data_IF_572739556440
#
_entry.id   IF_572739556440
#
_cell.length_a   1.000
_cell.length_b   1.000
_cell.length_c   1.000
_cell.angle_alpha   90.00
_cell.angle_beta   90.00
_cell.angle_gamma   90.00
#
_symmetry.space_group_name_H-M   'P 1'
#
loop_
_entity.id
_entity.type
_entity.pdbx_description
1 polymer ?
#
# COMPACT_ATOMS: atom_id res chain seq x y z
N UNK A 1 -9.10 -6.03 7.49
CA UNK A 1 -8.49 -6.97 8.17
C UNK A 1 -7.59 -6.29 8.89
N UNK A 2 -7.03 -6.56 10.09
CA UNK A 2 -6.32 -5.87 10.94
C UNK A 2 -4.90 -7.03 10.80
N UNK A 3 -4.00 -6.65 10.70
CA UNK A 3 -2.79 -7.33 11.39
C UNK A 3 -1.85 -6.63 11.82
N UNK A 4 -1.03 -6.88 13.23
CA UNK A 4 -0.02 -6.35 13.84
C UNK A 4 1.16 -7.61 13.79
N UNK A 5 2.51 -6.57 13.30
CA UNK A 5 3.61 -7.16 13.22
C UNK A 5 4.61 -6.50 14.17
N UNK A 6 5.35 -7.41 14.68
CA UNK A 6 6.10 -6.99 15.52
C UNK A 6 7.52 -6.74 13.91
N UNK A 7 8.11 -5.35 14.45
CA UNK A 7 9.25 -5.39 13.26
C UNK A 7 11.05 -5.15 13.59
N UNK A 8 11.19 -5.96 15.04
CA UNK A 8 12.32 -5.48 15.98
C UNK A 8 13.73 -6.13 14.95
N UNK A 9 13.41 -7.64 14.72
CA UNK A 9 14.29 -8.56 14.16
C UNK A 9 14.03 -9.03 13.28
N UNK A 10 12.94 -9.80 13.40
CA UNK A 10 12.07 -10.37 12.22
C UNK A 10 10.25 -9.83 12.20
N UNK A 11 9.99 -9.51 10.92
CA UNK A 11 8.31 -9.77 10.65
C UNK A 11 7.74 -10.65 10.92
N UNK A 12 7.16 -10.39 12.38
CA UNK A 12 6.45 -11.54 12.82
C UNK A 12 5.11 -10.74 13.37
N UNK A 13 4.25 -11.67 12.87
CA UNK A 13 2.89 -11.20 13.88
C UNK A 13 2.63 -11.45 15.26
N UNK A 14 1.90 -10.90 15.87
CA UNK A 14 1.45 -10.35 17.48
C UNK A 14 0.05 -10.41 17.70
N UNK A 15 -0.54 -10.98 18.53
CA UNK A 15 -1.65 -10.95 18.77
C UNK A 15 -2.65 -9.26 18.86
N UNK A 16 -1.74 -8.54 19.68
CA UNK A 16 -2.44 -7.46 19.60
C UNK A 16 -1.55 -5.98 19.87
N UNK A 17 -1.76 -4.68 19.57
CA UNK A 17 -0.74 -3.57 19.62
C UNK A 17 0.01 -3.69 20.00
N UNK A 18 1.45 -3.50 20.54
CA UNK A 18 2.24 -3.16 21.19
C UNK A 18 2.99 -1.24 20.49
N UNK A 19 4.08 -1.08 21.64
CA UNK A 19 4.71 0.15 20.81
C UNK A 19 5.68 -0.02 19.81
N UNK A 20 4.96 0.21 18.94
CA UNK A 20 6.70 0.21 17.95
C UNK A 20 6.17 -0.70 17.22
N UNK A 21 5.10 -1.76 17.04
CA UNK A 21 4.47 -2.68 15.84
C UNK A 21 4.10 -1.83 15.12
N UNK A 22 3.69 -2.36 13.57
CA UNK A 22 3.61 -2.35 12.86
C UNK A 22 2.25 -2.60 12.88
N UNK A 23 1.02 -1.80 12.62
CA UNK A 23 -0.52 -2.43 12.17
C UNK A 23 -0.78 -1.96 11.01
N UNK A 24 -0.53 -3.04 10.00
CA UNK A 24 -1.49 -3.26 8.43
C UNK A 24 -3.00 -3.28 8.73
N UNK A 25 -3.65 -2.64 7.94
CA UNK A 25 -4.78 -2.82 7.85
C UNK A 25 -5.34 -2.44 6.08
N UNK A 26 -5.59 -3.82 5.50
CA UNK A 26 -6.16 -4.46 4.00
C UNK A 26 -8.09 -4.57 4.44
N UNK A 27 -8.35 -3.99 3.33
CA UNK A 27 -9.58 -3.54 3.25
C UNK A 27 -10.73 -3.86 4.48
N UNK A 28 -10.21 -2.35 5.12
CA UNK A 28 -10.66 -1.81 6.78
C UNK A 28 -12.45 -2.34 6.70
N UNK A 29 -12.71 -2.18 7.56
CA UNK A 29 -14.01 -2.72 7.92
C UNK A 29 -14.55 -1.65 9.27
N UNK A 30 -15.77 -1.22 9.46
CA UNK A 30 -16.00 -0.51 10.28
C UNK A 30 -15.21 -0.43 11.33
N UNK A 31 -15.61 -1.49 12.07
CA UNK A 31 -14.75 -2.34 13.05
C UNK A 31 -13.33 -1.69 12.99
N UNK A 32 -12.44 -1.92 11.99
CA UNK A 32 -11.50 -1.94 11.57
C UNK A 32 -11.10 -0.46 11.65
N UNK A 33 -12.38 0.72 11.56
CA UNK A 33 -12.15 2.14 11.75
C UNK A 33 -12.08 2.52 12.28
N UNK A 34 -13.63 2.18 13.38
CA UNK A 34 -13.55 2.98 14.70
C UNK A 34 -12.65 2.42 15.97
N UNK A 35 -11.78 0.85 15.27
CA UNK A 35 -10.47 0.91 16.38
C UNK A 35 -9.38 1.63 16.08
N UNK A 36 -9.37 2.34 15.07
CA UNK A 36 -8.31 3.18 14.95
C UNK A 36 -8.76 5.00 15.30
N UNK A 37 -9.78 4.42 15.61
CA UNK A 37 -10.19 5.93 15.62
C UNK A 37 -10.20 6.32 16.72
N UNK A 38 -10.94 5.25 17.93
CA UNK A 38 -11.64 5.01 18.61
C UNK A 38 -9.90 4.84 19.61
N UNK A 39 -9.28 4.23 19.63
CA UNK A 39 -8.00 3.92 20.33
C UNK A 39 -6.99 4.73 20.14
N UNK A 40 -7.03 5.32 19.21
CA UNK A 40 -5.75 6.35 18.50
C UNK A 40 -6.07 7.71 18.82
N UNK A 41 -7.31 8.38 18.63
CA UNK A 41 -7.79 9.56 18.07
C UNK A 41 -6.95 9.90 16.88
N UNK A 42 -7.24 9.46 15.69
CA UNK A 42 -6.60 9.62 14.59
C UNK A 42 -7.75 10.20 14.03
N UNK A 43 -7.29 11.57 13.21
CA UNK A 43 -8.39 12.58 12.61
C UNK A 43 -8.97 11.24 11.75
N UNK A 44 -10.48 11.54 12.06
CA UNK A 44 -11.63 11.13 11.53
C UNK A 44 -11.35 11.10 9.57
N UNK A 45 -10.91 12.32 9.10
CA UNK A 45 -10.59 12.46 7.91
C UNK A 45 -9.34 11.89 7.18
N UNK A 46 -8.57 10.90 7.74
CA UNK A 46 -7.41 10.46 7.21
C UNK A 46 -8.30 9.05 6.61
N UNK A 47 -8.84 8.46 7.19
CA UNK A 47 -9.52 7.00 6.67
C UNK A 47 -10.10 7.19 5.43
N UNK A 48 -10.98 8.30 5.59
CA UNK A 48 -11.63 8.83 4.54
C UNK A 48 -11.10 8.98 3.08
N UNK A 49 -10.08 9.82 3.39
CA UNK A 49 -9.25 10.71 2.00
C UNK A 49 -8.31 9.03 1.59
N UNK A 50 -8.02 8.29 2.69
CA UNK A 50 -7.36 6.81 1.64
C UNK A 50 -8.28 6.09 1.42
N UNK A 51 -9.82 6.12 1.65
CA UNK A 51 -11.07 5.48 0.78
C UNK A 51 -11.05 6.12 -0.49
N UNK A 52 -11.04 7.56 -1.02
CA UNK A 52 -11.14 8.11 -2.05
C UNK A 52 -10.20 7.59 -3.38
N UNK A 53 -10.41 6.84 -3.85
CA UNK A 53 -9.29 6.52 -5.20
C UNK A 53 -9.05 7.83 -6.22
N UNK A 54 -9.82 9.19 -6.00
CA UNK A 54 -8.81 10.03 -6.91
C UNK A 54 -8.44 11.11 -6.04
N UNK A 55 -8.13 10.28 -4.57
CA UNK A 55 -7.28 11.11 -3.75
C UNK A 55 -6.11 11.22 -4.20
N UNK A 56 -4.98 12.23 -3.74
CA UNK A 56 -3.71 12.75 -4.39
C UNK A 56 -2.76 12.09 -3.43
N UNK A 57 -1.53 11.47 -3.90
CA UNK A 57 -0.47 11.31 -3.34
C UNK A 57 -0.17 12.86 -2.71
N UNK A 58 0.09 12.53 -0.85
CA UNK A 58 0.77 13.97 -0.22
C UNK A 58 1.34 13.28 0.76
N UNK A 59 1.69 14.77 1.01
CA UNK A 59 2.19 14.49 3.06
C UNK A 59 1.14 15.49 3.47
N UNK A 60 0.46 15.11 4.60
CA UNK A 60 0.00 16.07 5.85
C UNK A 60 0.41 15.72 7.38
N UNK A 61 0.19 17.06 8.21
CA UNK A 61 0.94 16.76 9.34
C UNK A 61 -0.56 17.36 10.02
N UNK A 62 -1.40 16.80 10.93
CA UNK A 62 -1.90 17.32 11.76
C UNK A 62 -2.68 16.68 13.51
N UNK A 63 -2.44 17.75 14.30
CA UNK A 63 -2.50 17.13 15.36
C UNK A 63 -1.44 16.08 15.96
N UNK A 64 0.16 16.36 15.26
CA UNK A 64 0.75 15.36 15.88
C UNK A 64 0.99 13.92 15.05
N UNK A 65 -0.23 14.00 14.32
CA UNK A 65 -0.42 12.59 13.10
C UNK A 65 0.31 13.49 11.77
N UNK A 66 1.40 12.49 11.09
CA UNK A 66 1.84 12.51 10.09
C UNK A 66 0.73 11.17 9.40
N UNK A 67 0.47 11.52 7.79
CA UNK A 67 -0.37 10.66 6.98
C UNK A 67 0.88 11.37 5.64
N UNK A 68 0.95 9.91 5.31
CA UNK A 68 1.35 10.17 3.41
C UNK A 68 0.81 9.00 2.74
N UNK A 69 0.09 9.68 1.60
CA UNK A 69 -0.70 8.93 1.02
C UNK A 69 0.16 8.74 -0.43
N UNK A 70 0.51 7.22 -0.89
CA UNK A 70 0.96 7.25 -2.10
C UNK A 70 0.03 6.85 -2.53
N UNK A 71 0.07 6.50 -4.08
CA UNK A 71 -0.53 6.15 -5.14
C UNK A 71 0.42 4.76 -5.39
N UNK A 72 -0.14 4.03 -5.53
CA UNK A 72 0.60 2.21 -6.00
C UNK A 72 0.23 1.83 -6.66
N UNK A 73 0.54 0.73 -7.13
CA UNK A 73 0.03 -0.39 -8.75
C UNK A 73 -1.22 -1.06 -7.89
N UNK A 74 -1.70 -1.18 -8.99
CA UNK A 74 -3.07 -1.92 -8.63
C UNK A 74 -3.72 -2.46 -9.87
N UNK A 75 -3.61 -3.53 -9.84
CA UNK A 75 -4.49 -4.78 -10.87
C UNK A 75 -6.35 -4.79 -10.91
N UNK A 76 -7.04 -4.41 -11.34
CA UNK A 76 -8.26 -4.39 -11.61
C UNK A 76 -8.55 -5.87 -12.00
N UNK A 77 -9.96 -6.42 -12.11
CA UNK A 77 -10.19 -7.43 -12.93
C UNK A 77 -9.33 -7.44 -14.26
N UNK A 78 -8.54 -8.62 -14.83
CA UNK A 78 -8.28 -9.01 -16.28
C UNK A 78 -8.98 -8.62 -17.36
N UNK A 79 -10.48 -9.11 -17.28
CA UNK A 79 -11.15 -8.91 -18.11
C UNK A 79 -11.30 -7.37 -18.26
N UNK A 80 -10.98 -5.89 -17.61
CA UNK A 80 -10.74 -4.90 -18.17
C UNK A 80 -10.19 -4.03 -18.92
N UNK A 81 -11.46 -2.77 -19.60
CA UNK A 81 -10.74 -2.35 -20.89
C UNK A 81 -9.27 -1.66 -20.71
N UNK A 82 -9.40 -1.18 -18.99
CA UNK A 82 -7.89 -0.93 -18.34
C UNK A 82 -7.55 -1.38 -16.97
N UNK A 83 -6.73 -2.59 -17.14
CA UNK A 83 -7.05 -3.56 -15.94
C UNK A 83 -5.68 -3.01 -15.11
N UNK A 84 -4.86 -2.14 -15.46
CA UNK A 84 -4.09 -1.30 -14.92
C UNK A 84 -4.30 -0.02 -14.09
N UNK A 85 -4.31 0.29 -12.66
CA UNK A 85 -4.87 1.71 -12.15
C UNK A 85 -3.84 1.70 -10.85
N UNK A 86 -4.06 2.99 -10.42
CA UNK A 86 -3.70 3.05 -8.87
C UNK A 86 -4.35 3.35 -7.82
N UNK A 87 -3.87 2.91 -6.30
CA UNK A 87 -4.86 3.44 -5.55
C UNK A 87 -3.97 3.85 -4.19
N UNK A 88 -5.18 4.86 -3.67
CA UNK A 88 -3.69 5.17 -2.33
C UNK A 88 -3.77 3.83 -1.22
N UNK A 89 -2.24 4.15 -0.80
CA UNK A 89 -1.89 3.66 0.21
C UNK A 89 -1.72 4.59 1.86
N UNK A 90 -2.23 4.66 2.70
CA UNK A 90 -2.05 5.84 3.82
C UNK A 90 -1.18 5.01 4.59
N UNK A 91 -0.60 5.93 4.90
CA UNK A 91 0.77 5.61 5.97
C UNK A 91 1.02 6.46 7.00
N UNK A 92 0.03 6.52 8.24
CA UNK A 92 -0.24 6.97 9.50
C UNK A 92 0.81 6.73 10.38
N UNK A 93 1.36 7.65 11.43
CA UNK A 93 2.39 8.05 12.02
C UNK A 93 2.48 8.94 13.11
N UNK A 94 2.95 8.80 14.22
CA UNK A 94 2.65 9.09 15.73
C UNK A 94 3.25 8.94 16.99
N UNK A 95 4.47 8.93 17.37
CA UNK A 95 4.92 8.54 18.01
C UNK A 95 5.50 7.01 18.18
N UNK A 96 5.23 5.90 18.99
CA UNK A 96 5.26 4.60 18.70
C UNK A 96 4.23 3.95 17.44
N UNK A 97 3.20 4.78 17.40
CA UNK A 97 2.14 4.17 16.86
C UNK A 97 2.57 4.28 14.99
N UNK A 98 2.71 3.35 14.53
CA UNK A 98 2.65 3.24 12.63
C UNK A 98 1.69 2.01 11.99
N UNK A 99 1.00 2.95 11.27
CA UNK A 99 -0.58 2.13 10.47
C UNK A 99 -0.06 2.87 8.99
N UNK A 100 -0.33 1.24 8.21
CA UNK A 100 -0.95 1.63 7.10
C UNK A 100 -2.33 1.07 6.85
N UNK A 101 -2.60 1.79 6.07
CA UNK A 101 -3.78 1.59 5.38
C UNK A 101 -4.35 1.80 4.30
N UNK A 102 -4.99 0.63 3.09
CA UNK A 102 -5.48 0.21 1.74
C UNK A 102 -6.51 -0.09 1.91
N UNK A 103 -7.42 -0.30 1.37
CA UNK A 103 -8.73 -0.20 1.16
C UNK A 103 -8.96 -1.05 0.23
N UNK A 104 -7.65 -1.73 -0.79
CA UNK A 104 -7.62 -2.70 -1.59
C UNK A 104 -6.36 -3.67 -1.03
N UNK A 105 -6.58 -5.29 -1.90
CA UNK A 105 -5.63 -5.80 -1.34
C UNK A 105 -4.72 -6.00 -2.67
N UNK A 106 -3.43 -5.73 -2.62
CA UNK A 106 -2.58 -4.84 -3.81
C UNK A 106 -1.30 -6.41 -3.54
N UNK A 107 -1.00 -6.55 -4.80
CA UNK A 107 0.42 -7.65 -5.08
C UNK A 107 1.78 -7.07 -4.62
N UNK A 108 1.72 -5.72 -4.65
CA UNK A 108 2.92 -4.95 -3.89
C UNK A 108 3.03 -5.42 -2.52
N UNK A 109 1.79 -4.96 -1.69
CA UNK A 109 2.00 -5.10 -0.07
C UNK A 109 2.07 -6.73 0.46
N UNK A 110 1.64 -7.34 -0.38
CA UNK A 110 1.46 -9.45 -0.58
C UNK A 110 3.23 -9.44 -0.36
N UNK A 111 3.61 -8.61 -1.47
CA UNK A 111 4.74 -9.12 -2.15
C UNK A 111 5.72 -8.41 -1.02
N UNK A 112 5.44 -7.60 -0.71
CA UNK A 112 6.68 -6.71 0.78
C UNK A 112 6.65 -6.96 2.01
N UNK A 113 5.11 -8.26 2.65
CA UNK A 113 5.26 -8.26 3.54
C UNK A 113 5.95 -9.94 3.30
N UNK A 114 6.02 -10.67 2.15
CA UNK A 114 5.89 -11.61 2.27
C UNK A 114 7.71 -11.87 2.22
N UNK A 115 8.16 -10.81 1.10
CA UNK A 115 9.58 -10.32 0.73
C UNK A 115 10.24 -10.14 2.20
N UNK A 116 10.29 -9.52 3.23
CA UNK A 116 10.39 -9.19 4.78
C UNK A 116 10.75 -10.05 5.60
N UNK A 117 9.35 -11.31 5.25
CA UNK A 117 9.32 -12.70 6.13
C UNK A 117 10.43 -13.60 5.92
N UNK A 118 10.84 -13.88 4.40
CA UNK A 118 11.35 -14.98 4.08
C UNK A 118 12.75 -14.39 4.28
N UNK A 119 13.36 -13.32 4.35
CA UNK A 119 14.21 -12.36 4.25
C UNK A 119 14.75 -12.33 6.12
N UNK A 120 13.91 -12.86 7.23
CA UNK A 120 14.45 -12.35 8.57
C UNK A 120 14.54 -11.17 8.63
N UNK A 121 14.46 -10.80 7.95
CA UNK A 121 14.89 -9.09 8.12
C UNK A 121 13.51 -8.05 8.58
N UNK A 122 13.51 -7.30 9.71
CA UNK A 122 12.49 -6.62 10.20
C UNK A 122 12.91 -5.12 10.05
N UNK A 123 12.53 -3.69 10.18
CA UNK A 123 12.87 -2.61 10.07
C UNK A 123 13.47 -1.91 11.34
N UNK A 124 14.45 -1.06 11.11
CA UNK A 124 15.30 -0.38 11.99
C UNK A 124 14.37 0.56 12.95
N UNK A 125 13.66 1.04 11.94
CA UNK A 125 12.44 2.29 12.63
C UNK A 125 11.08 2.40 11.55
N UNK A 126 10.59 3.53 11.94
CA UNK A 126 9.55 3.79 10.88
C UNK A 126 9.83 4.18 9.77
N UNK A 127 11.01 4.96 9.85
CA UNK A 127 11.57 5.74 8.72
C UNK A 127 11.73 4.90 7.58
N UNK A 128 12.71 4.00 8.20
CA UNK A 128 13.48 2.86 7.07
C UNK A 128 12.55 1.70 6.57
N UNK A 129 10.93 1.41 7.29
CA UNK A 129 10.05 1.27 6.71
C UNK A 129 9.50 1.89 5.78
N UNK A 130 9.29 3.15 5.60
CA UNK A 130 8.73 4.33 5.09
C UNK A 130 9.37 3.95 3.18
N UNK A 131 10.76 3.99 3.68
CA UNK A 131 11.50 4.29 2.76
C UNK A 131 11.63 2.74 2.08
N UNK A 132 11.29 1.70 2.66
CA UNK A 132 11.03 0.53 1.79
C UNK A 132 9.82 0.12 1.16
N UNK A 133 8.85 0.93 1.94
CA UNK A 133 7.60 0.60 1.02
C UNK A 133 7.92 2.01 -0.38
N UNK A 134 8.38 2.87 -0.15
CA UNK A 134 9.11 3.72 -1.46
C UNK A 134 9.47 3.22 -2.31
N UNK A 135 10.65 2.61 -2.19
CA UNK A 135 11.60 1.54 -2.74
C UNK A 135 10.59 -0.11 -3.65
N UNK A 136 9.68 -0.19 -2.60
CA UNK A 136 8.92 -1.31 -2.94
C UNK A 136 7.14 -0.99 -4.37
N UNK A 137 7.04 0.55 -4.04
CA UNK A 137 6.52 0.72 -4.93
C UNK A 137 7.19 1.24 -6.21
N UNK A 138 8.21 1.85 -6.33
CA UNK A 138 9.02 2.02 -7.29
C UNK A 138 9.34 0.76 -8.27
N UNK A 139 9.71 -0.13 -7.73
CA UNK A 139 9.87 -1.76 -8.31
C UNK A 139 8.48 -2.05 -8.63
N UNK A 140 7.51 -2.33 -8.35
CA UNK A 140 6.39 -2.37 -8.84
C UNK A 140 5.61 -1.71 -10.09
N UNK A 141 6.30 -0.43 -10.16
CA UNK A 141 5.76 0.81 -11.04
C UNK A 141 6.30 0.01 -12.64
N UNK A 142 7.48 -0.02 -12.07
CA UNK A 142 8.45 -0.72 -13.24
C UNK A 142 8.17 -1.91 -13.83
N UNK A 143 7.89 -2.92 -13.29
CA UNK A 143 7.07 -4.34 -13.78
C UNK A 143 5.78 -3.88 -14.58
N UNK A 144 4.86 -3.22 -13.86
CA UNK A 144 3.44 -3.02 -14.50
C UNK A 144 3.69 -1.90 -15.89
N UNK A 145 4.84 -1.08 -15.88
CA UNK A 145 5.65 0.12 -17.26
C UNK A 145 5.95 -1.21 -18.14
N UNK A 146 6.48 -2.25 -17.95
CA UNK A 146 7.21 -3.51 -18.73
C UNK A 146 5.97 -4.36 -19.56
N UNK A 147 5.10 -4.13 -18.03
CA UNK A 147 3.72 -5.14 -18.88
C UNK A 147 2.85 -4.46 -19.46
N UNK A 148 2.79 -3.06 -19.84
CA UNK A 148 2.16 -2.48 -20.75
C UNK A 148 2.55 -1.94 -21.89
N UNK A 149 4.51 -2.12 -21.77
CA UNK A 149 4.52 -1.79 -23.08
C UNK A 149 5.05 -3.47 -23.95
N UNK A 150 4.47 -4.49 -23.13
CA UNK A 150 4.63 -5.34 -23.68
C UNK A 150 3.20 -5.64 -24.88
N UNK A 151 1.95 -5.19 -24.13
CA UNK A 151 0.65 -5.17 -24.33
C UNK A 151 0.27 -4.22 -25.70
N UNK A 152 1.61 -2.86 -25.58
CA UNK A 152 1.43 -1.75 -26.99
C UNK A 152 2.42 -2.41 -27.73
N UNK A 153 3.21 -3.14 -27.33
CA UNK A 153 3.87 -3.83 -29.05
C UNK A 153 3.16 -4.63 -29.71
N UNK A 154 2.14 -6.14 -29.07
CA UNK A 154 1.08 -6.58 -28.98
C UNK A 154 0.48 -5.85 -30.26
N UNK A 155 -0.28 -4.55 -29.77
CA UNK A 155 -1.09 -3.86 -30.29
C UNK A 155 -0.52 -3.55 -31.42
N UNK A 156 0.95 -3.06 -31.80
CA UNK A 156 1.17 -2.54 -32.76
C UNK A 156 1.40 -3.75 -33.89
N UNK A 157 1.99 -4.60 -33.34
CA UNK A 157 2.26 -5.73 -34.23
C UNK A 157 0.57 -6.30 -35.08
N UNK A 158 -0.20 -6.51 -34.32
CA UNK A 158 -1.83 -7.14 -34.68
C UNK A 158 -2.14 -6.08 -35.88
N UNK A 159 -1.82 -4.62 -35.24
CA UNK A 159 -2.20 -3.38 -36.46
C UNK A 159 -1.66 -3.65 -37.66
N UNK A 160 -0.14 -3.79 -37.64
CA UNK A 160 0.45 -3.87 -38.75
C UNK A 160 0.45 -5.29 -39.59
N UNK A 161 -0.20 -6.27 -39.08
CA UNK A 161 -0.37 -7.32 -39.71
C UNK A 161 -2.28 -7.43 -40.63
N UNK A 162 -2.67 -6.45 -39.72
CA UNK A 162 -4.56 -6.15 -40.06
C UNK A 162 -4.18 -5.04 -41.28
N UNK A 163 -3.87 -4.00 -41.56
CA UNK A 163 -3.23 -3.32 -42.84
C UNK A 163 -2.82 -4.36 -44.10
N UNK A 164 -2.25 -5.24 -43.65
CA UNK A 164 -1.53 -5.77 -44.99
C UNK A 164 -2.78 -7.13 -45.00
N UNK A 165 -4.08 -7.39 -45.19
CA UNK A 165 -5.24 -8.23 -45.17
C UNK A 165 -5.90 -7.24 -45.89
#
# INVERSE_FOLDING_TARGET
MRTYWNTNSTLKTISKWQPNCWIQVTCPTEEDQEYLENKFNIPDYFLSDISDTDERARYEYDDGWMLIILRIPYVKEIRSRTPYTTVPLGIIHKRDVTITVCYYETNMMIDFVSYHQKRGEGFTDYVDMIFRLFLSSAVWYLKRLKQINTLIEKAKHNLDHGVNN
#
